data_IF_213222648563
#
_entry.id   IF_213222648563
#
_cell.length_a   1.000
_cell.length_b   1.000
_cell.length_c   1.000
_cell.angle_alpha   90.00
_cell.angle_beta   90.00
_cell.angle_gamma   90.00
#
_symmetry.space_group_name_H-M   'P 1'
#
loop_
_entity.id
_entity.type
_entity.pdbx_description
1 polymer ?
#
# COMPACT_ATOMS: atom_id res chain seq x y z
N UNK A 1 -4.05 -6.06 -10.12
CA UNK A 1 -2.11 -5.87 -10.12
C UNK A 1 -1.61 -7.20 -10.42
N UNK A 2 -1.31 -7.33 -11.77
CA UNK A 2 -0.74 -8.33 -11.33
C UNK A 2 0.98 -8.63 -11.36
N UNK A 3 1.23 -8.28 -10.06
CA UNK A 3 3.25 -8.28 -10.04
C UNK A 3 3.44 -9.52 -9.96
N UNK A 4 4.45 -9.51 -11.22
CA UNK A 4 5.18 -10.44 -11.79
C UNK A 4 6.19 -11.46 -10.35
N UNK A 5 5.06 -11.86 -9.42
CA UNK A 5 6.21 -12.75 -8.51
C UNK A 5 6.88 -13.78 -8.96
N UNK A 6 5.91 -14.64 -9.52
CA UNK A 6 6.64 -16.02 -10.16
C UNK A 6 8.34 -15.68 -10.62
N UNK A 7 8.23 -14.41 -11.28
CA UNK A 7 9.77 -13.90 -12.32
C UNK A 7 10.62 -13.73 -11.14
N UNK A 8 10.03 -12.98 -9.95
CA UNK A 8 11.07 -12.64 -8.96
C UNK A 8 11.43 -13.80 -7.98
N UNK A 9 10.58 -15.48 -7.72
CA UNK A 9 10.96 -16.19 -7.15
C UNK A 9 11.58 -17.09 -8.08
N UNK A 10 11.61 -16.88 -8.82
CA UNK A 10 12.54 -18.12 -9.95
C UNK A 10 14.01 -17.90 -9.89
N UNK A 11 14.64 -16.84 -9.62
CA UNK A 11 15.67 -16.06 -9.35
C UNK A 11 16.26 -16.48 -7.64
N UNK A 12 17.53 -16.80 -8.07
CA UNK A 12 18.51 -16.38 -6.35
C UNK A 12 17.54 -15.70 -5.38
N UNK A 13 16.34 -16.05 -4.15
CA UNK A 13 16.29 -15.38 -3.81
C UNK A 13 17.09 -14.91 -2.68
N UNK A 14 17.30 -13.07 -2.60
CA UNK A 14 18.08 -13.06 -1.67
C UNK A 14 17.09 -12.69 -0.33
N UNK A 15 17.77 -12.41 1.28
CA UNK A 15 16.86 -11.53 2.25
C UNK A 15 15.46 -10.96 2.21
N UNK A 16 16.62 -9.59 1.48
CA UNK A 16 15.72 -8.28 1.19
C UNK A 16 14.76 -8.25 -0.45
N UNK A 17 15.12 -10.03 -0.87
CA UNK A 17 13.63 -9.67 -2.10
C UNK A 17 12.61 -10.46 -1.39
N UNK A 18 12.51 -11.25 -0.43
CA UNK A 18 11.25 -11.54 0.82
C UNK A 18 10.69 -10.66 0.64
N UNK A 19 11.27 -9.78 1.65
CA UNK A 19 10.97 -8.19 2.73
C UNK A 19 9.94 -7.78 1.16
N UNK A 20 10.65 -7.40 0.44
CA UNK A 20 9.62 -6.12 -1.07
C UNK A 20 8.90 -7.30 -1.09
N UNK A 21 8.68 -8.36 -1.59
CA UNK A 21 7.36 -9.42 -1.98
C UNK A 21 6.43 -9.33 -0.78
N UNK A 22 6.75 -9.67 0.67
CA UNK A 22 5.62 -9.41 1.40
C UNK A 22 5.48 -7.76 1.71
N UNK A 23 5.84 -6.65 1.15
CA UNK A 23 5.14 -5.78 1.22
C UNK A 23 4.10 -5.47 -0.05
N UNK A 24 4.57 -5.43 -0.95
CA UNK A 24 3.82 -5.64 -2.40
C UNK A 24 2.72 -6.48 -2.34
N UNK A 25 3.11 -7.33 -1.58
CA UNK A 25 1.61 -8.29 -1.00
C UNK A 25 0.40 -7.27 -0.22
N UNK A 26 1.07 -6.82 0.64
CA UNK A 26 -0.09 -6.03 1.57
C UNK A 26 -0.41 -5.32 0.58
N UNK A 27 -0.12 -4.91 -0.53
CA UNK A 27 -0.86 -3.71 -1.09
C UNK A 27 -1.96 -4.40 -2.05
N UNK A 28 -1.40 -5.24 -2.95
CA UNK A 28 -2.11 -6.44 -3.42
C UNK A 28 -2.98 -6.99 -3.06
N UNK A 29 -3.36 -7.42 -1.27
CA UNK A 29 -4.38 -7.83 -0.47
C UNK A 29 -5.41 -7.05 -0.73
N UNK A 30 -5.02 -5.68 -0.55
CA UNK A 30 -6.36 -4.43 -0.60
C UNK A 30 -7.29 -4.16 -1.87
N UNK A 31 -6.44 -4.72 -2.91
CA UNK A 31 -7.16 -4.40 -4.46
C UNK A 31 -8.73 -4.38 -4.84
N UNK A 32 -9.08 -5.71 -3.93
CA UNK A 32 -10.61 -5.89 -4.64
C UNK A 32 -11.24 -5.20 -3.76
N UNK A 33 -10.91 -4.59 -2.57
CA UNK A 33 -11.84 -3.72 -1.93
C UNK A 33 -11.53 -1.99 -2.38
N UNK A 34 -9.98 -2.45 -2.96
CA UNK A 34 -10.12 -0.70 -3.60
C UNK A 34 -10.67 -0.22 -5.22
N UNK A 35 -10.96 -1.48 -6.04
CA UNK A 35 -12.04 -1.46 -6.81
C UNK A 35 -13.53 -1.14 -6.65
N UNK A 36 -13.79 -2.09 -5.77
CA UNK A 36 -15.24 -1.32 -5.11
C UNK A 36 -15.41 0.05 -4.06
N UNK A 37 -14.66 0.62 -3.90
CA UNK A 37 -14.50 1.87 -3.81
C UNK A 37 -14.45 2.62 -4.77
N UNK A 38 -13.94 2.42 -5.52
CA UNK A 38 -13.93 3.05 -7.08
C UNK A 38 -15.13 3.07 -8.25
N UNK A 39 -15.16 1.75 -8.12
CA UNK A 39 -16.93 1.28 -8.72
C UNK A 39 -18.08 2.47 -7.95
N UNK A 40 -17.71 2.68 -6.68
CA UNK A 40 -18.81 3.76 -5.94
C UNK A 40 -18.32 5.25 -6.30
N UNK A 41 -17.14 5.67 -5.83
CA UNK A 41 -16.71 7.03 -5.75
C UNK A 41 -16.09 7.64 -7.07
N UNK A 42 -15.43 6.67 -7.98
CA UNK A 42 -14.96 7.26 -9.38
C UNK A 42 -14.09 8.08 -9.09
N UNK A 43 -13.51 8.39 -7.79
CA UNK A 43 -12.72 9.57 -7.76
C UNK A 43 -10.97 8.61 -7.45
N UNK A 44 -10.19 9.15 -8.43
CA UNK A 44 -8.69 8.24 -8.62
C UNK A 44 -7.69 9.69 -8.52
N UNK A 45 -6.38 9.40 -8.45
CA UNK A 45 -5.78 10.09 -8.75
C UNK A 45 -4.47 8.96 -9.44
N UNK A 46 -3.81 9.86 -10.74
CA UNK A 46 -2.97 8.48 -11.30
C UNK A 46 -1.65 9.12 -10.94
N UNK A 47 -0.85 7.77 -10.87
CA UNK A 47 -0.19 7.30 -10.50
C UNK A 47 1.31 6.83 -11.57
N UNK A 48 2.09 6.50 -11.19
CA UNK A 48 3.30 5.58 -12.19
C UNK A 48 3.18 4.63 -11.40
N UNK A 49 3.77 3.55 -11.92
CA UNK A 49 4.11 2.27 -11.10
C UNK A 49 5.12 1.80 -9.89
N UNK A 50 5.63 3.11 -10.23
CA UNK A 50 6.90 3.30 -8.89
C UNK A 50 6.59 3.74 -7.64
N UNK A 51 5.25 4.39 -7.73
CA UNK A 51 4.32 4.56 -6.62
C UNK A 51 4.36 3.27 -5.57
N UNK A 52 3.63 2.44 -6.27
CA UNK A 52 3.74 0.97 -5.80
C UNK A 52 4.96 1.03 -4.24
N UNK A 53 5.73 1.21 -5.09
CA UNK A 53 6.98 0.70 -3.09
C UNK A 53 6.87 1.68 -2.74
N UNK A 54 6.57 3.15 -2.84
CA UNK A 54 6.41 3.85 -1.81
C UNK A 54 5.04 3.90 -1.27
N UNK A 55 4.05 3.71 -1.54
CA UNK A 55 3.01 2.98 -0.49
C UNK A 55 3.30 1.65 -0.10
N UNK A 56 4.27 0.93 -0.40
CA UNK A 56 4.58 -0.03 0.50
C UNK A 56 5.44 0.12 1.79
N UNK A 57 6.66 1.37 1.78
CA UNK A 57 7.02 1.95 2.30
C UNK A 57 6.37 2.75 3.34
N UNK A 58 5.06 3.27 2.73
CA UNK A 58 4.37 3.87 3.64
C UNK A 58 3.37 3.00 4.44
N UNK A 59 3.28 1.65 4.50
CA UNK A 59 1.97 0.52 4.78
C UNK A 59 3.28 0.13 6.14
N UNK A 60 4.31 -0.06 5.50
CA UNK A 60 5.74 -0.67 6.66
C UNK A 60 5.70 0.23 7.51
N UNK A 61 6.39 1.65 7.36
CA UNK A 61 6.32 2.30 8.45
C UNK A 61 5.03 2.89 9.36
N UNK A 62 4.15 2.53 9.20
CA UNK A 62 2.62 2.97 9.66
C UNK A 62 2.71 1.79 10.84
N UNK A 63 2.56 0.12 10.39
CA UNK A 63 2.93 -1.08 10.93
C UNK A 63 3.94 -0.82 12.34
N UNK A 64 5.05 -0.56 11.99
CA UNK A 64 6.38 -0.54 12.62
C UNK A 64 6.08 0.43 13.69
N UNK A 65 5.75 2.08 13.04
CA UNK A 65 5.77 3.02 14.15
C UNK A 65 5.00 2.84 14.97
N UNK A 66 3.45 2.13 14.60
CA UNK A 66 2.21 2.22 15.78
C UNK A 66 2.48 0.76 16.29
N UNK A 67 3.16 0.34 16.32
CA UNK A 67 3.68 -0.95 16.85
C UNK A 67 4.45 -0.49 18.18
N UNK A 68 5.38 0.67 17.97
CA UNK A 68 6.23 0.49 19.15
C UNK A 68 5.58 1.87 19.64
N UNK A 69 4.67 2.85 19.46
CA UNK A 69 3.94 4.40 19.95
C UNK A 69 2.67 3.62 20.66
N UNK A 70 2.14 2.62 20.49
CA UNK A 70 0.99 2.33 21.15
C UNK A 70 1.14 1.62 22.47
N UNK A 71 2.31 1.13 22.79
CA UNK A 71 3.01 0.95 23.78
C UNK A 71 3.04 1.73 25.11
N UNK A 72 3.50 3.09 24.53
CA UNK A 72 3.81 4.22 25.48
C UNK A 72 2.51 5.42 25.73
N UNK A 73 1.82 5.07 24.19
CA UNK A 73 0.99 6.34 24.61
C UNK A 73 -0.66 5.64 24.53
N UNK A 74 -1.57 6.37 24.71
CA UNK A 74 -2.80 5.79 25.04
C UNK A 74 -3.99 6.15 23.56
N UNK A 75 -3.24 6.88 23.10
CA UNK A 75 -3.73 7.33 21.42
C UNK A 75 -2.66 7.89 20.40
N UNK A 76 -3.01 7.62 19.08
CA UNK A 76 -2.18 7.81 18.12
C UNK A 76 -3.08 8.55 17.06
N UNK A 77 -2.43 9.66 16.15
CA UNK A 77 -2.97 9.98 15.02
C UNK A 77 -2.66 10.02 13.55
N UNK A 78 -2.76 9.85 12.88
CA UNK A 78 -2.64 9.97 11.05
C UNK A 78 -2.67 10.94 10.66
N UNK A 79 -2.12 11.78 10.45
CA UNK A 79 -2.17 13.20 9.67
C UNK A 79 -1.39 13.07 8.08
N UNK A 80 -2.55 13.04 7.48
CA UNK A 80 -1.83 13.00 5.71
C UNK A 80 -2.20 14.29 4.86
N UNK A 81 -1.27 15.41 4.58
CA UNK A 81 -1.62 16.42 4.26
C UNK A 81 -1.85 16.24 2.46
N UNK A 82 -1.45 15.05 2.13
CA UNK A 82 -1.80 15.19 0.58
C UNK A 82 -2.37 14.35 0.25
N UNK A 83 -3.13 13.88 0.82
CA UNK A 83 -3.49 12.38 0.88
C UNK A 83 -4.68 12.09 -0.37
N UNK A 84 -5.05 13.25 -1.27
CA UNK A 84 -5.94 13.17 -2.60
C UNK A 84 -7.24 12.50 -2.00
N UNK A 85 -7.54 11.39 -3.05
CA UNK A 85 -8.85 11.15 -3.24
C UNK A 85 -8.41 9.72 -2.14
N UNK A 86 -8.18 9.25 -1.89
CA UNK A 86 -7.52 7.83 -1.28
C UNK A 86 -7.49 6.67 -2.12
N UNK A 87 -7.74 6.79 -3.94
CA UNK A 87 -8.16 5.65 -4.20
C UNK A 87 -6.60 6.52 -5.46
N UNK A 88 -5.64 5.73 -5.42
CA UNK A 88 -4.38 5.82 -6.77
C UNK A 88 -5.06 4.94 -7.93
N UNK A 89 -4.79 5.19 -9.39
CA UNK A 89 -4.84 4.24 -10.66
C UNK A 89 -3.61 3.86 -11.03
N UNK A 90 -2.83 3.25 -11.40
CA UNK A 90 -1.39 3.07 -12.10
C UNK A 90 -1.68 3.18 -13.25
N UNK A 91 -0.73 3.97 -14.01
CA UNK A 91 -1.34 4.46 -15.16
C UNK A 91 -0.86 3.30 -16.37
N UNK A 92 0.60 2.72 -16.03
CA UNK A 92 0.72 1.43 -16.73
C UNK A 92 0.22 0.78 -16.52
N UNK A 93 -0.86 0.18 -16.14
CA UNK A 93 -2.19 -1.22 -15.83
C UNK A 93 -3.36 -0.78 -15.92
N UNK A 94 -3.37 0.40 -15.46
CA UNK A 94 -4.85 0.59 -15.22
C UNK A 94 -5.46 0.47 -14.12
N UNK A 95 -4.79 -0.23 -13.12
CA UNK A 95 -5.10 -1.01 -11.97
C UNK A 95 -5.27 0.09 -10.64
N UNK A 96 -5.86 -0.07 -9.60
CA UNK A 96 -6.77 0.63 -8.93
C UNK A 96 -6.35 0.02 -7.10
N UNK A 97 -5.35 0.94 -6.86
CA UNK A 97 -4.77 0.85 -5.65
C UNK A 97 -5.10 1.76 -4.51
N UNK A 98 -4.90 1.23 -3.12
CA UNK A 98 -5.03 2.08 -2.32
C UNK A 98 -3.88 3.38 -2.27
N UNK A 99 -4.52 4.24 -1.60
CA UNK A 99 -3.43 5.56 -1.34
C UNK A 99 -3.13 5.56 -0.10
N UNK A 100 -2.19 6.31 0.89
CA UNK A 100 -1.49 6.24 1.85
C UNK A 100 -2.77 6.66 2.85
N UNK A 101 -3.87 6.97 2.32
CA UNK A 101 -4.90 7.54 3.87
C UNK A 101 -5.43 6.16 4.04
N UNK A 102 -6.23 5.16 3.08
CA UNK A 102 -6.78 4.33 2.96
C UNK A 102 -5.64 3.14 3.75
N UNK A 103 -4.37 3.16 3.08
CA UNK A 103 -3.22 1.88 3.96
C UNK A 103 -3.40 2.11 5.04
N UNK A 104 -3.17 3.81 5.51
CA UNK A 104 -3.00 3.94 7.08
C UNK A 104 -4.09 3.29 7.48
N UNK A 105 -4.84 3.25 7.26
CA UNK A 105 -6.59 3.20 7.56
C UNK A 105 -6.62 1.43 8.23
N UNK A 106 -6.15 0.56 7.20
CA UNK A 106 -6.16 -0.95 6.82
C UNK A 106 -4.96 -1.53 7.60
N UNK A 107 -4.22 -0.94 7.30
CA UNK A 107 -2.56 -1.73 8.24
C UNK A 107 -2.94 -2.11 9.58
N UNK A 108 -2.61 -3.56 9.92
CA UNK A 108 -2.54 -3.17 11.34
C UNK A 108 -1.94 -2.47 11.98
N UNK A 109 -2.83 -2.10 13.46
CA UNK A 109 -1.99 -1.31 14.15
C UNK A 109 -1.61 -1.62 15.57
#
# INVERSE_FOLDING_TARGET
MEISVEKATKKRQKPYDKWWLDRIKTISGFQNEAVRLYQTTQAVYPVRAWAVVKLALVAFYIDLYTSIVKARFPSTAYIDLFAGPGLNQIEETGDIVFGSPLLADRVPK
#
